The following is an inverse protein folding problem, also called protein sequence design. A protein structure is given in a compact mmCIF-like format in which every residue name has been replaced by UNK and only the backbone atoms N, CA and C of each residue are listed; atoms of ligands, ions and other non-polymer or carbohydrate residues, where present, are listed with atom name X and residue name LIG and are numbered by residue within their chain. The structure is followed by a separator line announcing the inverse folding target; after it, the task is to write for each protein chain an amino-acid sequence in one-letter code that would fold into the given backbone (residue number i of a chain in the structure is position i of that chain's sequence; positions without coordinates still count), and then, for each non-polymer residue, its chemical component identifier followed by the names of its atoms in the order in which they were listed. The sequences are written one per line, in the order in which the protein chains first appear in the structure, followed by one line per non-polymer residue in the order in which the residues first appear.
data_IF_556061976578
#
_entry.id   IF_556061976578
#
_cell.length_a   1.000
_cell.length_b   1.000
_cell.length_c   1.000
_cell.angle_alpha   90.00
_cell.angle_beta   90.00
_cell.angle_gamma   90.00
#
_symmetry.space_group_name_H-M   'P 1'
#
loop_
_entity.id
_entity.type
_entity.pdbx_description
1 polymer ?
#
# COMPACT_ATOMS: atom_id res chain seq x y z
N UNK A 1 -2.21 5.85 24.13
CA UNK A 1 -3.40 6.83 23.28
C UNK A 1 -4.85 6.10 23.30
N UNK A 2 -5.54 7.02 23.76
CA UNK A 2 -6.93 7.22 25.06
C UNK A 2 -8.02 6.70 23.73
N UNK A 3 -8.33 5.05 23.95
CA UNK A 3 -9.27 4.63 22.98
C UNK A 3 -10.88 5.67 23.49
N UNK A 4 -11.17 6.50 22.55
CA UNK A 4 -12.48 6.87 22.28
C UNK A 4 -13.15 6.04 21.52
N UNK A 5 -13.76 4.75 22.17
CA UNK A 5 -14.68 4.03 21.18
C UNK A 5 -16.05 4.99 21.32
N UNK A 6 -16.33 5.97 19.85
CA UNK A 6 -17.38 6.09 19.44
C UNK A 6 -18.31 5.06 19.46
N UNK A 7 -19.49 4.95 20.49
CA UNK A 7 -20.61 3.85 19.97
C UNK A 7 -21.17 3.84 19.03
N UNK A 8 -21.62 2.61 18.58
CA UNK A 8 -22.09 2.63 17.15
C UNK A 8 -23.40 3.03 17.23
N UNK A 9 -23.91 3.76 16.14
CA UNK A 9 -25.49 4.60 15.78
C UNK A 9 -26.42 3.07 15.49
N UNK A 10 -27.44 3.17 16.13
CA UNK A 10 -28.42 1.81 16.04
C UNK A 10 -29.74 2.67 15.89
N UNK A 11 -30.48 1.94 14.68
CA UNK A 11 -31.87 1.97 14.67
C UNK A 11 -32.61 1.32 15.36
N UNK A 12 -33.93 1.59 16.21
CA UNK A 12 -34.85 1.16 16.43
C UNK A 12 -35.32 0.07 15.95
N UNK A 13 -35.88 -0.57 16.32
CA UNK A 13 -36.69 -1.96 15.76
C UNK A 13 -37.86 -1.67 15.24
N UNK A 14 -38.38 -2.03 14.02
CA UNK A 14 -39.39 -2.26 13.73
C UNK A 14 -40.29 -3.13 14.11
N UNK A 15 -41.39 -3.29 14.63
CA UNK A 15 -42.62 -4.46 15.16
C UNK A 15 -42.70 -5.31 14.24
N UNK A 16 -41.81 -6.53 13.86
CA UNK A 16 -42.71 -7.54 13.15
C UNK A 16 -42.33 -8.58 13.86
N UNK A 17 -43.80 -9.53 14.24
CA UNK A 17 -43.19 -10.82 14.73
C UNK A 17 -43.20 -11.93 14.25
N UNK A 18 -41.70 -11.76 13.63
CA UNK A 18 -41.40 -13.04 12.87
C UNK A 18 -39.76 -13.68 13.39
N UNK A 19 -39.71 -15.02 13.59
CA UNK A 19 -38.09 -16.03 14.18
C UNK A 19 -37.39 -15.22 12.89
N UNK A 20 -37.06 -14.33 12.26
CA UNK A 20 -36.07 -13.76 11.25
C UNK A 20 -36.14 -12.35 11.54
N UNK A 21 -34.84 -11.69 11.57
CA UNK A 21 -34.17 -10.33 12.08
C UNK A 21 -33.44 -10.22 10.82
N UNK A 22 -33.71 -9.06 9.91
CA UNK A 22 -32.17 -8.49 9.00
C UNK A 22 -31.99 -7.03 9.41
N UNK A 23 -30.76 -6.89 9.45
CA UNK A 23 -29.16 -5.88 9.86
C UNK A 23 -28.59 -5.98 8.46
N UNK A 24 -28.60 -4.71 8.68
CA UNK A 24 -27.31 -4.35 7.69
C UNK A 24 -26.82 -3.13 8.22
N UNK A 25 -24.96 -4.39 8.27
CA UNK A 25 -23.74 -3.37 8.88
C UNK A 25 -23.49 -2.46 7.79
N UNK A 26 -22.71 -1.38 8.01
CA UNK A 26 -22.39 -0.04 7.46
C UNK A 26 -21.04 0.46 8.20
N UNK A 27 -19.73 0.52 7.29
CA UNK A 27 -18.35 0.99 7.94
C UNK A 27 -18.23 2.27 6.77
N UNK A 28 -17.08 2.89 7.07
CA UNK A 28 -16.50 3.54 6.15
C UNK A 28 -14.86 3.01 6.01
N UNK A 29 -14.67 2.26 4.88
CA UNK A 29 -13.15 1.86 4.37
C UNK A 29 -12.26 3.08 3.81
N UNK A 30 -10.88 3.34 4.07
CA UNK A 30 -9.57 3.93 3.97
C UNK A 30 -9.21 3.45 3.08
N UNK A 31 -9.29 3.17 2.31
CA UNK A 31 -8.32 2.74 0.91
C UNK A 31 -6.71 3.34 0.79
N UNK A 32 -6.92 4.49 0.89
CA UNK A 32 -5.65 5.20 0.45
C UNK A 32 -5.62 6.56 1.45
N UNK A 33 -4.39 6.77 1.56
CA UNK A 33 -3.94 7.69 2.38
C UNK A 33 -3.48 8.91 1.79
N UNK A 34 -3.14 10.19 2.24
CA UNK A 34 -2.57 11.29 1.46
C UNK A 34 -0.93 11.08 1.91
N UNK A 35 -0.90 11.54 0.53
CA UNK A 35 0.54 11.29 -0.02
C UNK A 35 1.40 12.85 -0.89
N UNK A 36 2.46 13.11 -0.81
CA UNK A 36 3.01 13.70 -1.45
C UNK A 36 3.63 12.98 -2.58
N UNK A 37 3.27 13.41 -4.36
CA UNK A 37 2.86 12.48 -5.12
C UNK A 37 3.25 13.40 -6.47
N UNK A 38 4.06 12.92 -7.59
CA UNK A 38 4.12 13.78 -9.25
C UNK A 38 2.68 13.39 -9.62
N UNK A 39 2.53 14.35 -10.90
CA UNK A 39 1.60 13.84 -11.61
C UNK A 39 2.63 14.60 -13.16
N UNK A 40 2.05 13.84 -13.88
CA UNK A 40 2.42 13.95 -15.38
C UNK A 40 1.61 15.71 -16.16
N UNK A 41 2.10 17.08 -16.12
CA UNK A 41 0.84 17.56 -17.00
C UNK A 41 2.37 17.37 -18.63
N UNK A 42 1.29 18.15 -19.68
CA UNK A 42 2.07 17.93 -20.22
C UNK A 42 1.40 20.17 -21.49
N UNK A 43 3.09 20.62 -21.06
CA UNK A 43 2.23 21.97 -21.36
C UNK A 43 2.58 22.30 -22.72
N UNK A 44 1.40 22.23 -23.40
CA UNK A 44 2.23 22.86 -24.79
C UNK A 44 2.81 24.18 -24.90
N UNK A 45 3.96 24.55 -25.54
CA UNK A 45 4.76 24.96 -25.78
C UNK A 45 3.79 26.24 -27.02
N UNK A 46 3.46 27.31 -26.33
CA UNK A 46 2.83 28.47 -27.11
C UNK A 46 4.66 29.17 -28.56
N UNK A 47 4.63 28.06 -29.05
CA UNK A 47 5.45 29.11 -30.25
C UNK A 47 4.44 30.37 -30.92
N UNK A 48 5.32 31.59 -30.98
CA UNK A 48 4.82 32.63 -31.92
C UNK A 48 4.77 32.28 -33.70
N UNK A 49 4.92 30.83 -33.66
CA UNK A 49 5.01 31.26 -34.95
C UNK A 49 4.75 29.62 -35.44
N UNK A 50 3.13 29.42 -35.61
CA UNK A 50 2.64 28.50 -36.38
C UNK A 50 2.59 26.90 -37.00
N UNK A 51 4.05 26.47 -36.15
CA UNK A 51 4.46 24.63 -36.58
C UNK A 51 4.19 24.14 -35.39
N UNK A 52 3.53 23.09 -35.26
CA UNK A 52 3.27 22.32 -33.72
C UNK A 52 4.62 21.62 -33.23
N UNK A 53 5.07 22.54 -32.06
CA UNK A 53 5.92 21.89 -31.66
C UNK A 53 5.59 20.60 -30.94
N UNK A 54 6.22 19.57 -30.91
CA UNK A 54 5.51 18.75 -29.48
C UNK A 54 6.15 18.95 -28.09
N UNK A 55 4.85 18.94 -27.38
CA UNK A 55 5.06 19.32 -26.14
C UNK A 55 5.87 18.81 -24.92
N UNK A 56 6.30 19.75 -23.84
CA UNK A 56 7.69 19.65 -22.66
C UNK A 56 6.50 18.86 -21.97
N UNK A 57 7.14 17.13 -21.90
CA UNK A 57 5.87 16.46 -20.88
C UNK A 57 7.09 17.34 -19.46
N UNK A 58 6.38 18.09 -18.68
CA UNK A 58 6.89 18.35 -16.92
C UNK A 58 5.67 17.72 -16.27
N UNK A 59 6.44 17.41 -15.02
CA UNK A 59 5.99 16.98 -13.83
C UNK A 59 5.59 17.93 -12.42
N UNK A 60 4.29 17.84 -12.06
CA UNK A 60 3.88 18.50 -11.35
C UNK A 60 3.60 18.46 -10.11
N UNK A 61 4.10 18.83 -8.44
CA UNK A 61 4.15 18.27 -7.61
C UNK A 61 2.50 18.13 -7.08
N UNK A 62 1.75 17.21 -6.95
CA UNK A 62 0.84 17.09 -6.31
C UNK A 62 0.59 16.28 -4.76
N UNK A 63 -0.67 16.33 -4.39
CA UNK A 63 -0.72 15.46 -3.05
C UNK A 63 -1.74 14.61 -3.30
N UNK A 64 -1.97 13.22 -3.72
CA UNK A 64 -3.05 12.37 -3.56
C UNK A 64 -4.15 12.64 -2.42
N UNK A 65 -5.18 12.66 -2.64
CA UNK A 65 -6.73 12.53 -2.13
C UNK A 65 -6.38 11.00 -1.52
N UNK A 66 -7.05 10.97 0.10
CA UNK A 66 -7.47 10.19 1.01
C UNK A 66 -8.31 9.45 -0.16
N UNK A 67 -8.57 8.20 0.06
CA UNK A 67 -9.66 7.49 -0.85
C UNK A 67 -10.23 7.16 0.56
N UNK A 68 -11.77 7.24 0.66
CA UNK A 68 -12.50 6.55 1.35
C UNK A 68 -14.03 5.93 0.91
N UNK A 69 -13.95 4.59 1.42
CA UNK A 69 -15.14 4.34 0.50
C UNK A 69 -15.95 3.38 1.81
N UNK A 70 -17.76 3.24 1.32
CA UNK A 70 -18.75 2.96 2.05
C UNK A 70 -19.07 1.72 1.69
N UNK A 71 -19.26 0.45 2.79
CA UNK A 71 -19.00 -1.08 2.98
C UNK A 71 -20.21 -1.25 3.39
N UNK A 72 -20.73 -2.09 2.77
CA UNK A 72 -22.29 -2.45 3.46
C UNK A 72 -22.29 -3.85 3.42
N UNK A 73 -23.10 -4.56 4.30
CA UNK A 73 -23.03 -6.40 4.30
C UNK A 73 -24.42 -6.52 5.15
N UNK A 74 -24.85 -6.88 4.77
CA UNK A 74 -26.49 -7.43 4.92
C UNK A 74 -26.56 -8.73 5.70
N UNK A 75 -27.02 -9.12 6.95
CA UNK A 75 -27.19 -10.20 7.82
C UNK A 75 -28.83 -10.40 8.02
N UNK A 76 -29.14 -11.94 7.25
CA UNK A 76 -30.73 -12.06 7.57
C UNK A 76 -29.99 -13.22 9.17
N UNK A 77 -30.96 -13.37 10.45
CA UNK A 77 -30.57 -14.22 12.01
C UNK A 77 -31.76 -14.80 11.84
N UNK A 78 -32.29 -16.07 11.89
CA UNK A 78 -32.93 -16.92 12.00
C UNK A 78 -33.01 -17.31 13.39
N UNK A 79 -33.53 -16.92 14.52
CA UNK A 79 -33.90 -17.67 15.40
C UNK A 79 -34.62 -18.95 15.53
N UNK A 80 -33.93 -20.02 16.03
CA UNK A 80 -34.45 -21.15 15.84
C UNK A 80 -35.86 -21.36 17.02
N UNK A 81 -35.88 -20.14 18.09
CA UNK A 81 -36.69 -20.51 18.94
C UNK A 81 -35.95 -21.03 20.55
N UNK A 82 -34.85 -21.84 20.66
CA UNK A 82 -34.09 -21.98 21.20
C UNK A 82 -33.05 -21.22 21.94
N UNK A 83 -32.56 -20.51 21.04
CA UNK A 83 -32.24 -18.93 21.19
C UNK A 83 -31.09 -19.56 20.33
N UNK A 84 -30.59 -19.92 19.49
CA UNK A 84 -29.68 -19.78 18.55
C UNK A 84 -29.83 -19.33 17.25
N UNK A 85 -29.13 -18.51 16.94
CA UNK A 85 -29.25 -17.42 15.58
C UNK A 85 -28.57 -17.92 14.43
N UNK A 86 -29.23 -18.39 13.32
CA UNK A 86 -28.72 -19.11 12.15
C UNK A 86 -28.29 -18.01 10.74
N UNK A 87 -27.71 -18.05 10.08
CA UNK A 87 -27.61 -17.02 9.29
C UNK A 87 -28.34 -17.85 7.94
N UNK A 88 -29.38 -16.59 7.48
CA UNK A 88 -30.84 -17.18 6.47
C UNK A 88 -30.28 -16.46 4.87
N UNK A 89 -30.90 -17.26 4.05
CA UNK A 89 -30.97 -16.13 3.06
C UNK A 89 -32.11 -14.99 3.07
N UNK A 90 -31.24 -13.77 2.41
CA UNK A 90 -32.19 -13.07 2.23
C UNK A 90 -33.52 -12.90 1.46
N UNK A 91 -34.73 -12.29 1.82
CA UNK A 91 -35.90 -12.43 1.11
C UNK A 91 -35.50 -11.37 -0.58
N UNK A 92 -36.13 -11.87 -1.69
CA UNK A 92 -35.83 -10.65 -2.80
C UNK A 92 -36.41 -9.58 -2.60
N UNK A 93 -37.68 -9.34 -1.66
CA UNK A 93 -37.90 -8.48 -1.42
C UNK A 93 -37.41 -7.20 -0.42
N UNK A 94 -36.84 -8.00 0.42
CA UNK A 94 -35.79 -7.32 1.72
C UNK A 94 -34.37 -7.13 0.95
N UNK A 95 -33.95 -7.49 0.01
CA UNK A 95 -32.54 -7.61 -1.27
C UNK A 95 -32.99 -5.70 -1.21
N UNK A 96 -34.28 -6.08 -2.73
CA UNK A 96 -34.27 -5.09 -2.90
C UNK A 96 -34.45 -3.60 -2.32
N UNK A 97 -35.07 -3.82 -1.06
CA UNK A 97 -34.56 -2.19 -0.27
C UNK A 97 -34.22 -2.20 0.11
N UNK A 98 -33.24 -3.44 0.67
CA UNK A 98 -31.94 -3.00 1.32
C UNK A 98 -30.57 -2.32 -0.20
N UNK A 99 -30.81 -2.55 -1.44
CA UNK A 99 -30.63 -2.26 -2.61
C UNK A 99 -30.73 -0.86 -2.79
N UNK A 100 -32.30 -0.17 -2.71
CA UNK A 100 -32.46 0.59 -2.82
C UNK A 100 -31.72 2.13 -1.90
N UNK A 101 -31.87 1.54 -0.49
CA UNK A 101 -31.43 2.12 0.76
C UNK A 101 -29.95 2.80 0.56
N UNK A 102 -29.57 1.34 0.03
CA UNK A 102 -27.82 1.70 0.16
C UNK A 102 -27.46 2.95 -1.32
N UNK A 103 -28.16 2.89 -2.59
CA UNK A 103 -27.95 3.34 -3.25
C UNK A 103 -28.49 5.09 -3.11
N UNK A 104 -29.53 5.04 -2.17
CA UNK A 104 -29.65 6.39 -1.49
C UNK A 104 -28.77 6.89 -0.69
N UNK A 105 -28.40 5.90 0.15
CA UNK A 105 -26.97 6.20 0.62
C UNK A 105 -25.56 6.91 0.36
N UNK A 106 -25.21 6.68 -0.67
CA UNK A 106 -24.39 6.35 -1.91
C UNK A 106 -24.51 7.84 -2.92
N UNK A 107 -25.46 8.24 -3.08
CA UNK A 107 -26.23 9.38 -3.94
C UNK A 107 -26.12 10.94 -3.11
N UNK A 108 -26.25 10.36 -1.90
CA UNK A 108 -26.25 11.28 -0.62
C UNK A 108 -24.74 11.90 -0.69
N UNK A 109 -24.04 10.65 -0.54
CA UNK A 109 -22.37 10.83 0.24
C UNK A 109 -21.92 11.38 -1.62
N UNK A 110 -22.54 11.44 -2.43
CA UNK A 110 -21.75 11.49 -4.07
C UNK A 110 -21.80 13.01 -4.39
N UNK A 111 -22.31 13.84 -3.29
CA UNK A 111 -22.34 15.12 -3.24
C UNK A 111 -21.84 15.91 -2.49
N UNK A 112 -20.56 15.54 -1.46
CA UNK A 112 -19.74 16.20 -0.75
C UNK A 112 -19.17 17.38 -1.38
N UNK A 113 -19.69 18.76 -0.40
CA UNK A 113 -18.72 20.15 -1.47
C UNK A 113 -17.91 20.55 -0.53
N UNK A 114 -17.54 19.98 -0.13
CA UNK A 114 -15.83 20.09 0.41
C UNK A 114 -14.86 19.00 0.50
N UNK A 115 -13.37 19.51 0.23
CA UNK A 115 -12.70 18.13 0.82
C UNK A 115 -11.26 19.38 1.64
N UNK A 116 -11.24 17.83 2.44
CA UNK A 116 -10.19 18.90 3.78
C UNK A 116 -9.32 19.45 2.85
N UNK A 117 -8.95 20.46 3.19
CA UNK A 117 -7.61 21.54 2.89
C UNK A 117 -6.17 20.05 3.06
N UNK A 118 -6.11 19.85 1.63
CA UNK A 118 -4.90 19.21 1.60
C UNK A 118 -3.47 19.57 1.93
N UNK A 119 -2.76 18.69 2.72
CA UNK A 119 -1.55 19.37 3.19
C UNK A 119 -0.75 19.87 1.94
N UNK A 120 0.74 20.85 2.00
CA UNK A 120 1.56 21.22 1.28
C UNK A 120 2.97 20.30 0.66
N UNK A 121 3.53 20.05 -0.70
CA UNK A 121 4.28 19.56 -0.82
C UNK A 121 5.20 18.74 0.02
N UNK A 122 5.71 20.21 0.85
CA UNK A 122 6.86 20.17 1.70
C UNK A 122 6.68 19.85 3.08
N UNK A 123 5.44 19.63 3.62
CA UNK A 123 4.74 19.77 4.81
C UNK A 123 5.59 17.95 5.51
N UNK A 124 5.46 17.87 6.68
CA UNK A 124 6.25 16.72 7.46
C UNK A 124 4.98 15.89 7.54
N UNK A 125 5.34 14.47 7.29
CA UNK A 125 4.37 13.55 7.78
C UNK A 125 3.26 13.68 8.16
N UNK A 126 3.26 14.29 9.69
CA UNK A 126 1.95 14.40 10.17
C UNK A 126 1.09 14.95 9.86
N UNK A 127 1.07 16.29 9.05
CA UNK A 127 0.02 17.02 8.43
C UNK A 127 -0.56 15.82 7.04
N UNK A 128 0.13 14.83 6.38
CA UNK A 128 -0.51 13.93 5.69
C UNK A 128 -1.51 13.14 6.63
N UNK A 129 -0.91 12.52 7.26
CA UNK A 129 -1.36 11.88 8.43
C UNK A 129 -3.17 12.26 8.99
N UNK A 130 -2.95 13.55 9.57
CA UNK A 130 -3.85 14.24 9.94
C UNK A 130 -4.96 14.27 8.50
N UNK A 131 -4.57 14.79 7.59
CA UNK A 131 -5.29 14.74 6.54
C UNK A 131 -6.11 13.89 6.35
N UNK A 132 -5.75 12.71 6.57
CA UNK A 132 -5.83 10.71 6.36
C UNK A 132 -7.28 10.95 6.83
N UNK A 133 -6.69 10.88 8.11
CA UNK A 133 -7.47 10.74 9.40
C UNK A 133 -9.12 11.37 9.39
N UNK A 134 -8.59 12.95 9.07
CA UNK A 134 -9.52 14.20 8.97
C UNK A 134 -10.80 13.52 8.09
N UNK A 135 -10.40 13.01 6.97
CA UNK A 135 -11.01 12.81 5.82
C UNK A 135 -11.99 11.76 6.03
N UNK A 136 -11.61 10.63 7.01
CA UNK A 136 -11.58 9.00 7.45
C UNK A 136 -12.93 9.74 8.66
N UNK A 137 -12.58 10.49 9.28
CA UNK A 137 -13.48 10.93 10.60
C UNK A 137 -15.14 11.90 9.87
N UNK A 138 -14.64 12.28 8.82
CA UNK A 138 -15.70 13.61 8.07
C UNK A 138 -16.92 12.24 7.43
N UNK A 139 -16.12 11.45 6.43
CA UNK A 139 -16.87 10.68 5.89
C UNK A 139 -17.92 9.67 6.72
N UNK A 140 -17.24 9.44 7.74
CA UNK A 140 -18.06 8.77 8.58
C UNK A 140 -18.83 9.49 9.40
N UNK A 141 -19.02 11.13 9.59
CA UNK A 141 -19.68 12.15 10.00
C UNK A 141 -20.88 12.11 9.17
N UNK A 142 -20.85 11.93 7.89
CA UNK A 142 -21.79 12.27 6.59
C UNK A 142 -22.67 11.13 6.42
N UNK A 143 -21.52 9.72 7.04
CA UNK A 143 -22.33 8.60 6.63
C UNK A 143 -23.23 8.57 7.33
N UNK A 144 -23.29 8.92 9.00
CA UNK A 144 -23.70 8.56 10.01
C UNK A 144 -25.24 9.50 9.90
N UNK A 145 -24.82 11.11 9.32
CA UNK A 145 -26.15 12.13 8.99
C UNK A 145 -26.88 11.32 7.84
N UNK A 146 -26.25 10.56 6.53
CA UNK A 146 -27.05 10.41 5.54
C UNK A 146 -27.46 8.95 5.66
N UNK A 147 -27.22 8.26 6.10
CA UNK A 147 -28.23 6.96 6.54
C UNK A 147 -29.21 6.91 7.61
N UNK A 148 -28.69 7.65 8.58
CA UNK A 148 -30.40 8.12 9.86
C UNK A 148 -31.12 9.02 9.11
N UNK A 149 -30.61 10.23 7.84
CA UNK A 149 -31.73 10.57 7.97
C UNK A 149 -32.42 9.68 7.00
N UNK A 150 -31.77 9.22 5.94
CA UNK A 150 -32.91 7.84 4.54
C UNK A 150 -33.47 7.04 5.17
N UNK A 151 -32.70 6.66 6.23
CA UNK A 151 -33.45 5.52 7.04
C UNK A 151 -35.24 6.22 7.42
N UNK A 152 -35.04 7.59 8.25
CA UNK A 152 -36.04 7.84 9.07
C UNK A 152 -36.78 8.52 7.70
N UNK A 153 -36.59 9.06 6.86
CA UNK A 153 -37.44 9.10 5.32
C UNK A 153 -38.33 8.01 4.88
N UNK A 154 -37.91 7.01 5.42
CA UNK A 154 -38.36 5.52 4.61
C UNK A 154 -38.50 5.65 3.15
N UNK A 155 -39.08 4.63 3.01
CA UNK A 155 -39.19 3.88 1.36
C UNK A 155 -40.71 4.67 1.17
N UNK A 156 -40.44 5.95 0.32
CA UNK A 156 -41.53 6.69 -0.30
C UNK A 156 -43.02 6.49 0.98
N UNK A 157 -42.23 6.87 2.56
CA UNK A 157 -43.36 7.10 3.72
C UNK A 157 -43.59 5.28 4.05
N UNK A 158 -42.68 4.30 3.40
CA UNK A 158 -42.98 3.05 4.21
C UNK A 158 -41.65 2.89 5.32
N UNK A 159 -41.98 2.43 6.20
CA UNK A 159 -40.50 1.28 7.33
C UNK A 159 -39.70 0.66 6.22
N UNK A 160 -38.68 0.57 6.39
CA UNK A 160 -37.83 -0.69 5.72
C UNK A 160 -38.01 -1.75 6.88
N UNK A 161 -37.98 -2.72 5.58
CA UNK A 161 -37.89 -4.11 6.26
C UNK A 161 -36.44 -4.78 6.88
N UNK A 162 -35.78 -3.82 7.63
CA UNK A 162 -34.56 -4.24 7.78
C UNK A 162 -34.03 -3.14 9.26
N UNK A 163 -33.17 -3.08 9.50
CA UNK A 163 -32.52 -2.66 10.78
C UNK A 163 -30.65 -1.88 10.54
N UNK A 164 -30.71 -0.84 10.60
CA UNK A 164 -29.18 -1.08 10.42
C UNK A 164 -28.36 -0.45 11.61
N UNK A 165 -26.92 -0.92 11.31
CA UNK A 165 -25.95 -0.65 12.59
C UNK A 165 -24.78 -0.06 11.43
N UNK A 166 -24.23 0.98 12.14
CA UNK A 166 -23.08 1.58 11.43
C UNK A 166 -22.07 1.74 12.79
N UNK A 167 -20.75 0.81 11.84
CA UNK A 167 -19.80 1.05 12.67
C UNK A 167 -18.62 1.71 12.12
N UNK A 168 -17.86 2.75 13.58
CA UNK A 168 -17.08 3.73 13.07
C UNK A 168 -15.38 3.15 12.59
N UNK A 169 -15.12 1.85 12.35
CA UNK A 169 -14.21 1.48 11.89
C UNK A 169 -14.23 -0.30 11.44
N UNK A 170 -13.38 -0.51 10.30
CA UNK A 170 -13.55 -2.02 9.76
C UNK A 170 -13.48 -3.31 10.97
N UNK A 171 -12.22 -3.19 12.13
CA UNK A 171 -12.34 -4.31 12.86
C UNK A 171 -13.82 -4.66 13.74
N UNK A 172 -14.61 -3.48 13.92
CA UNK A 172 -15.92 -3.93 14.97
C UNK A 172 -16.44 -4.48 13.57
N UNK A 173 -16.95 -3.62 12.38
CA UNK A 173 -17.80 -4.41 11.17
C UNK A 173 -17.46 -5.66 10.95
N UNK A 174 -16.20 -6.18 10.67
CA UNK A 174 -16.22 -7.51 10.68
C UNK A 174 -16.45 -8.36 11.70
N UNK A 175 -16.19 -8.13 12.82
CA UNK A 175 -16.44 -8.30 14.59
C UNK A 175 -17.85 -8.93 14.44
N UNK A 176 -18.89 -7.94 13.64
CA UNK A 176 -20.19 -7.99 13.93
C UNK A 176 -20.74 -8.71 12.39
N UNK A 177 -20.30 -9.26 11.41
CA UNK A 177 -20.62 -10.10 10.21
C UNK A 177 -20.29 -8.70 9.10
N UNK A 178 -20.24 -7.70 9.38
CA UNK A 178 -19.46 -7.53 7.76
C UNK A 178 -18.30 -8.30 7.16
N UNK A 179 -18.43 -8.04 5.83
CA UNK A 179 -17.69 -8.80 5.06
C UNK A 179 -17.16 -8.13 4.17
N UNK A 180 -15.50 -7.79 3.72
CA UNK A 180 -15.06 -7.32 2.90
C UNK A 180 -14.51 -8.52 1.80
N UNK A 181 -14.70 -8.85 0.69
CA UNK A 181 -14.89 -10.09 -0.09
C UNK A 181 -13.79 -9.52 -1.09
N UNK A 182 -13.18 -8.78 -1.47
CA UNK A 182 -12.31 -8.63 -2.56
C UNK A 182 -11.45 -7.71 -2.04
N UNK A 183 -9.93 -7.78 -2.20
CA UNK A 183 -8.71 -7.13 -2.03
C UNK A 183 -8.45 -5.28 -2.10
N UNK A 184 -9.74 -5.16 -3.19
CA UNK A 184 -9.58 -3.06 -3.19
C UNK A 184 -11.04 -2.98 -2.24
N UNK A 185 -11.61 -4.29 -1.24
CA UNK A 185 -12.29 -4.13 -0.23
C UNK A 185 -11.29 -3.75 1.03
N UNK A 186 -10.25 -4.25 1.21
CA UNK A 186 -9.11 -4.39 2.68
C UNK A 186 -8.96 -2.47 2.87
N UNK A 187 -9.25 -2.30 4.31
CA UNK A 187 -9.05 -1.41 5.09
C UNK A 187 -7.36 -0.86 4.91
N UNK A 188 -6.79 0.03 4.42
CA UNK A 188 -5.94 0.28 4.95
C UNK A 188 -4.90 0.54 6.18
N UNK A 189 -4.13 -0.91 6.18
CA UNK A 189 -3.25 -0.80 7.33
C UNK A 189 -2.14 0.35 8.10
N UNK A 190 -2.43 1.00 9.18
CA UNK A 190 -2.19 2.05 9.07
C UNK A 190 -0.55 2.18 9.69
N UNK A 191 0.35 0.98 10.02
CA UNK A 191 1.53 0.50 9.91
C UNK A 191 2.52 0.88 8.12
N UNK A 192 1.57 0.09 7.48
CA UNK A 192 1.90 0.26 5.92
C UNK A 192 1.89 2.04 5.23
N UNK A 193 0.82 2.36 5.54
CA UNK A 193 0.97 3.76 5.64
C UNK A 193 1.69 4.77 5.79
N UNK A 194 1.50 4.47 7.05
CA UNK A 194 3.05 4.85 7.68
C UNK A 194 4.62 5.01 7.20
N UNK A 195 4.81 4.12 6.58
CA UNK A 195 5.71 3.04 5.74
C UNK A 195 6.05 3.97 4.94
N UNK A 196 4.92 4.06 4.03
CA UNK A 196 4.83 4.64 2.61
C UNK A 196 4.64 5.92 2.40
N UNK A 197 3.94 6.66 3.43
CA UNK A 197 4.05 8.34 4.25
C UNK A 197 5.19 8.24 3.92
N UNK A 198 6.21 8.03 5.04
CA UNK A 198 7.40 8.33 5.16
C UNK A 198 8.55 8.79 3.69
N UNK A 199 8.84 7.46 3.01
CA UNK A 199 9.31 7.21 1.71
C UNK A 199 8.79 8.03 1.18
N UNK A 200 7.68 8.58 1.06
CA UNK A 200 6.95 9.44 0.08
C UNK A 200 7.26 10.67 0.42
N UNK A 201 7.34 11.26 1.39
CA UNK A 201 8.09 12.73 2.02
C UNK A 201 9.48 12.64 2.01
N UNK A 202 10.25 11.80 2.23
CA UNK A 202 11.26 11.48 1.88
C UNK A 202 12.02 12.03 0.63
N UNK A 203 11.44 11.26 -0.06
CA UNK A 203 11.62 10.73 -1.56
C UNK A 203 11.31 12.20 -1.80
N UNK A 204 10.17 13.04 -1.78
CA UNK A 204 9.61 14.55 -2.49
C UNK A 204 10.73 15.71 -1.72
N UNK A 205 11.67 15.61 -0.52
CA UNK A 205 12.54 16.12 0.00
C UNK A 205 13.72 15.94 -1.08
N UNK A 206 13.82 14.78 -1.24
CA UNK A 206 15.66 14.12 -2.12
C UNK A 206 14.94 14.83 -3.07
N UNK A 207 14.09 15.10 -4.13
CA UNK A 207 13.82 15.35 -5.14
C UNK A 207 14.17 16.88 -4.85
N UNK A 208 13.26 17.34 -4.40
CA UNK A 208 13.55 19.19 -3.99
C UNK A 208 14.97 19.18 -4.53
N UNK A 209 15.54 18.90 -2.98
CA UNK A 209 17.27 18.94 -3.14
C UNK A 209 18.26 18.84 -4.21
N UNK A 210 17.33 17.59 -5.25
CA UNK A 210 18.13 17.28 -6.36
C UNK A 210 17.93 18.93 -7.42
N UNK A 211 16.20 19.11 -7.42
CA UNK A 211 16.01 19.84 -8.40
C UNK A 211 16.72 21.59 -7.89
N UNK A 212 17.21 21.55 -6.40
CA UNK A 212 17.96 22.85 -6.14
C UNK A 212 19.56 22.96 -6.62
N UNK A 213 20.01 21.79 -7.23
CA UNK A 213 21.30 21.96 -7.62
C UNK A 213 21.71 22.59 -8.83
N UNK A 214 22.88 23.10 -8.83
CA UNK A 214 23.31 24.07 -9.71
C UNK A 214 23.08 22.84 -11.47
N UNK A 215 22.78 23.97 -12.34
CA UNK A 215 22.97 23.61 -13.94
C UNK A 215 24.64 23.45 -14.17
N UNK A 216 25.08 21.77 -14.23
CA UNK A 216 26.47 21.59 -14.86
C UNK A 216 26.77 20.16 -13.62
N UNK A 217 26.44 20.09 -12.64
CA UNK A 217 26.45 18.55 -11.86
C UNK A 217 25.29 17.42 -12.64
N UNK A 218 25.84 16.63 -12.58
CA UNK A 218 24.95 14.87 -13.08
C UNK A 218 24.37 14.90 -11.80
N UNK A 219 22.56 15.20 -12.45
CA UNK A 219 21.96 14.99 -11.18
C UNK A 219 21.17 13.06 -11.52
N UNK A 220 21.13 12.56 -10.98
CA UNK A 220 20.63 11.07 -10.60
C UNK A 220 19.34 11.12 -10.10
N UNK A 221 18.37 11.13 -10.16
CA UNK A 221 17.29 10.01 -9.30
C UNK A 221 17.34 8.61 -9.75
N UNK A 222 17.18 7.79 -8.27
CA UNK A 222 16.90 6.47 -8.22
C UNK A 222 15.87 6.09 -7.32
N UNK A 223 15.32 4.90 -7.97
CA UNK A 223 14.67 4.04 -7.11
C UNK A 223 15.34 2.55 -6.70
N UNK A 224 14.77 2.01 -5.61
CA UNK A 224 14.73 0.69 -5.03
C UNK A 224 13.18 0.31 -4.89
N UNK A 225 13.04 -1.22 -6.11
CA UNK A 225 11.84 -1.82 -5.56
C UNK A 225 12.04 -3.17 -5.40
N UNK A 226 10.95 -3.68 -4.58
CA UNK A 226 11.02 -5.29 -4.20
C UNK A 226 10.08 -5.86 -5.27
N UNK A 227 10.87 -6.86 -5.91
CA UNK A 227 10.12 -7.52 -7.10
C UNK A 227 9.70 -8.90 -6.81
N UNK A 228 10.06 -9.41 -5.35
CA UNK A 228 9.36 -10.72 -4.89
C UNK A 228 9.76 -10.21 -3.23
N UNK A 229 8.58 -10.09 -2.71
CA UNK A 229 9.00 -9.57 -0.91
C UNK A 229 9.68 -11.20 -0.48
N UNK A 230 9.72 -10.98 1.23
CA UNK A 230 10.55 -12.20 1.86
C UNK A 230 9.24 -13.43 1.35
N UNK A 231 9.99 -14.17 1.07
CA UNK A 231 8.76 -15.90 0.70
C UNK A 231 9.05 -16.53 2.20
N UNK A 232 8.16 -17.71 1.91
CA UNK A 232 8.36 -19.04 2.61
C UNK A 232 8.44 -20.12 1.66
N UNK A 233 9.63 -20.34 2.42
CA UNK A 233 10.29 -22.05 1.86
C UNK A 233 10.35 -23.30 2.44
N UNK A 234 9.55 -23.99 1.66
CA UNK A 234 9.62 -25.76 1.92
C UNK A 234 10.86 -26.31 1.18
N UNK A 235 12.34 -26.25 1.74
CA UNK A 235 13.22 -27.09 1.63
C UNK A 235 12.62 -29.06 1.13
N UNK A 236 13.26 -29.32 -0.03
CA UNK A 236 13.16 -30.86 0.02
C UNK A 236 13.89 -31.62 1.15
N UNK A 237 13.94 -32.82 1.71
CA UNK A 237 14.57 -33.39 2.54
C UNK A 237 14.75 -34.70 1.16
N UNK A 238 16.42 -34.83 1.71
CA UNK A 238 16.95 -36.72 0.90
C UNK A 238 16.12 -37.49 1.49
N UNK A 239 15.76 -38.52 0.71
CA UNK A 239 15.04 -39.98 1.59
C UNK A 239 15.67 -40.34 2.27
N UNK A 240 15.37 -40.44 3.39
CA UNK A 240 16.45 -41.28 4.71
C UNK A 240 16.82 -40.97 5.62
N UNK A 241 16.98 -39.57 5.41
CA UNK A 241 17.22 -38.79 7.12
C UNK A 241 16.08 -38.67 8.11
N UNK A 242 16.41 -39.49 8.87
CA UNK A 242 15.37 -39.20 10.21
C UNK A 242 15.72 -38.50 11.35
N UNK A 243 16.04 -37.08 10.53
CA UNK A 243 16.62 -36.39 11.75
C UNK A 243 14.82 -35.43 12.19
N UNK A 244 14.73 -35.42 13.74
CA UNK A 244 13.50 -35.03 14.74
C UNK A 244 13.16 -33.46 14.58
N UNK A 245 14.12 -33.03 13.81
CA UNK A 245 14.10 -31.59 13.76
C UNK A 245 13.21 -30.92 12.55
N UNK A 246 12.20 -30.46 12.33
CA UNK A 246 11.11 -30.47 11.35
C UNK A 246 11.08 -29.18 11.23
N UNK A 247 11.53 -28.08 11.54
CA UNK A 247 12.11 -26.65 11.20
C UNK A 247 13.21 -26.83 10.36
N UNK A 248 14.18 -27.67 10.34
CA UNK A 248 15.70 -27.57 9.19
C UNK A 248 14.70 -27.35 7.71
N UNK A 249 13.44 -28.00 7.53
CA UNK A 249 13.15 -28.10 6.10
C UNK A 249 12.03 -26.64 5.69
N UNK A 250 12.49 -25.50 6.61
CA UNK A 250 11.82 -24.22 6.25
C UNK A 250 12.77 -23.50 6.22
N UNK A 251 12.86 -22.32 5.59
CA UNK A 251 13.58 -21.03 5.35
C UNK A 251 12.77 -20.10 4.64
N UNK A 252 13.33 -18.91 5.19
CA UNK A 252 13.26 -17.50 4.02
C UNK A 252 13.17 -17.26 3.39
N UNK A 253 13.40 -17.34 2.25
CA UNK A 253 13.91 -16.39 1.05
C UNK A 253 13.42 -14.69 1.52
N UNK A 254 15.11 -14.21 1.16
CA UNK A 254 14.82 -12.80 1.32
C UNK A 254 14.61 -12.00 0.50
N UNK A 255 13.63 -10.85 0.16
CA UNK A 255 13.59 -10.39 -0.81
C UNK A 255 14.44 -9.62 -1.83
N UNK A 256 13.81 -10.22 -2.91
CA UNK A 256 14.30 -9.89 -4.28
C UNK A 256 14.13 -8.14 -4.69
N UNK A 257 15.29 -7.67 -4.70
CA UNK A 257 15.07 -5.99 -4.88
C UNK A 257 15.69 -5.70 -6.43
N UNK A 258 14.98 -4.82 -6.98
CA UNK A 258 15.44 -4.12 -8.54
C UNK A 258 15.77 -2.72 -7.96
N UNK A 259 16.99 -2.02 -8.72
CA UNK A 259 17.73 -0.96 -8.63
C UNK A 259 16.88 -0.54 -9.94
N UNK A 260 16.65 1.24 -10.28
CA UNK A 260 16.27 1.41 -11.64
C UNK A 260 17.07 2.95 -11.31
N UNK A 261 17.45 3.58 -11.70
CA UNK A 261 17.89 5.18 -12.28
C UNK A 261 18.14 5.87 -13.72
N UNK A 262 17.75 6.77 -13.50
CA UNK A 262 17.69 8.00 -14.77
C UNK A 262 18.51 9.18 -13.90
N UNK A 263 19.28 9.64 -15.11
CA UNK A 263 19.82 11.04 -15.30
C UNK A 263 18.79 12.13 -15.77
N UNK A 264 18.78 13.42 -14.60
CA UNK A 264 17.68 14.48 -14.57
C UNK A 264 18.21 14.86 -16.29
N UNK A 265 16.71 15.76 -16.80
CA UNK A 265 16.49 16.34 -18.37
C UNK A 265 17.77 17.75 -18.16
N UNK A 266 18.29 18.16 -16.58
CA UNK A 266 18.66 19.16 -16.69
C UNK A 266 20.07 19.06 -16.14
N UNK A 267 20.59 17.70 -16.58
CA UNK A 267 21.96 17.52 -16.15
C UNK A 267 23.01 17.29 -17.74
N UNK A 268 24.19 17.97 -17.77
CA UNK A 268 24.89 18.22 -18.95
C UNK A 268 24.26 17.11 -20.01
N UNK A 269 24.48 17.96 -21.00
CA UNK A 269 24.50 17.34 -22.59
C UNK A 269 25.08 15.99 -22.55
N UNK A 270 26.25 16.02 -22.32
CA UNK A 270 27.57 15.12 -22.69
C UNK A 270 27.13 13.52 -21.53
N UNK A 271 26.74 14.00 -20.57
CA UNK A 271 26.27 12.30 -19.67
C UNK A 271 24.93 11.83 -20.45
N UNK A 272 24.02 12.85 -21.16
CA UNK A 272 22.69 11.78 -21.68
C UNK A 272 23.31 10.87 -22.84
N UNK A 273 24.31 11.55 -23.64
CA UNK A 273 24.97 10.82 -24.92
C UNK A 273 25.49 9.76 -24.60
N UNK A 274 26.00 9.39 -23.62
CA UNK A 274 26.58 7.94 -23.12
C UNK A 274 26.58 7.03 -21.95
N UNK A 275 26.00 6.17 -22.82
CA UNK A 275 25.30 5.04 -22.17
C UNK A 275 26.63 4.36 -21.72
N UNK A 276 27.26 4.05 -21.87
CA UNK A 276 28.45 3.76 -21.00
C UNK A 276 28.56 4.34 -19.05
N UNK A 277 28.27 5.28 -19.29
CA UNK A 277 28.44 6.30 -18.50
C UNK A 277 27.11 6.18 -17.36
N UNK A 278 26.05 5.60 -17.89
CA UNK A 278 24.72 5.83 -17.17
C UNK A 278 24.88 4.04 -16.64
N UNK A 279 25.29 3.20 -17.79
CA UNK A 279 25.29 1.97 -16.90
C UNK A 279 26.43 1.62 -15.77
N UNK A 280 27.39 2.52 -16.25
CA UNK A 280 28.37 2.69 -14.92
C UNK A 280 28.08 2.97 -13.35
N UNK A 281 26.82 4.27 -13.53
CA UNK A 281 26.33 4.77 -12.42
C UNK A 281 25.02 3.90 -11.94
N UNK A 282 24.28 2.80 -12.97
CA UNK A 282 23.52 2.18 -12.41
C UNK A 282 24.07 0.66 -11.26
N UNK A 283 24.69 0.25 -12.50
CA UNK A 283 25.88 -0.29 -11.75
C UNK A 283 26.73 0.18 -9.91
N UNK A 284 27.04 0.92 -10.17
CA UNK A 284 27.23 1.62 -8.68
C UNK A 284 26.66 1.72 -7.53
N UNK A 285 24.85 2.21 -7.78
CA UNK A 285 24.18 2.07 -6.95
C UNK A 285 23.73 0.90 -6.81
N UNK A 286 23.42 -0.14 -7.68
CA UNK A 286 22.99 -1.36 -7.15
C UNK A 286 24.22 -2.08 -6.23
N UNK A 287 25.84 -2.19 -6.67
CA UNK A 287 26.60 -2.39 -5.45
C UNK A 287 26.55 -1.60 -4.06
N UNK A 288 26.27 -0.62 -4.40
CA UNK A 288 26.37 0.52 -2.92
C UNK A 288 24.93 -0.22 -2.28
N UNK A 289 23.57 -0.41 -2.60
CA UNK A 289 22.80 -1.24 -1.93
C UNK A 289 22.82 -2.56 -1.76
N UNK A 290 23.28 -3.44 -2.39
CA UNK A 290 23.77 -4.90 -2.34
C UNK A 290 24.81 -4.71 -0.74
N UNK A 291 25.67 -3.78 -0.99
CA UNK A 291 26.85 -3.70 0.38
C UNK A 291 25.92 -3.36 1.44
N UNK A 292 25.20 -1.78 1.44
CA UNK A 292 24.48 -1.85 2.37
C UNK A 292 23.20 -2.31 2.92
N UNK A 293 22.85 -3.01 2.31
CA UNK A 293 21.60 -3.43 2.91
C UNK A 293 21.84 -5.25 3.27
N UNK A 294 22.00 -4.69 4.81
CA UNK A 294 22.03 -6.56 5.36
C UNK A 294 20.43 -6.97 5.74
N UNK A 295 19.49 -7.81 5.37
CA UNK A 295 18.63 -8.12 5.56
C UNK A 295 18.35 -8.49 7.44
N UNK A 296 17.65 -7.61 8.17
CA UNK A 296 18.24 -8.52 9.34
C UNK A 296 17.67 -9.96 9.56
N UNK A 297 18.33 -10.83 10.02
CA UNK A 297 17.69 -11.96 10.27
C UNK A 297 17.18 -12.03 11.72
N UNK A 298 15.96 -12.00 11.15
CA UNK A 298 14.85 -12.67 12.82
C UNK A 298 13.53 -12.53 11.84
N UNK A 299 12.67 -13.21 10.95
CA UNK A 299 11.28 -13.72 11.51
C UNK A 299 11.62 -15.18 12.07
N UNK A 300 12.03 -15.49 13.52
CA UNK A 300 11.90 -16.48 13.97
C UNK A 300 10.90 -17.57 13.53
N UNK A 301 10.98 -18.44 12.82
CA UNK A 301 9.81 -19.18 12.24
C UNK A 301 10.13 -20.19 13.33
N UNK A 302 8.59 -19.96 14.27
CA UNK A 302 8.42 -20.98 15.43
C UNK A 302 6.75 -21.98 14.44
N UNK A 303 6.67 -22.78 15.63
CA UNK A 303 5.23 -23.38 15.03
C UNK A 303 4.46 -22.53 15.47
N UNK A 304 4.47 -21.75 15.81
CA UNK A 304 3.27 -20.36 16.67
C UNK A 304 3.16 -19.32 15.87
N UNK A 305 4.11 -19.40 14.89
CA UNK A 305 4.06 -18.15 14.03
C UNK A 305 2.84 -17.72 13.34
N UNK A 306 2.44 -16.20 13.97
CA UNK A 306 0.94 -16.01 13.21
C UNK A 306 1.89 -15.18 11.92
N UNK A 307 0.23 -15.22 10.81
CA UNK A 307 0.62 -14.37 9.76
C UNK A 307 0.91 -12.95 9.81
N UNK A 308 0.21 -12.36 10.96
CA UNK A 308 0.51 -10.79 11.36
C UNK A 308 1.61 -10.68 11.54
N UNK A 309 2.52 -11.44 12.72
CA UNK A 309 3.67 -11.50 13.17
C UNK A 309 4.66 -11.80 12.36
N UNK A 310 4.57 -12.47 11.14
CA UNK A 310 5.53 -12.52 10.44
C UNK A 310 5.16 -11.28 8.93
N UNK A 311 3.98 -10.70 8.94
CA UNK A 311 3.89 -9.80 8.01
C UNK A 311 4.23 -8.69 8.14
N UNK A 312 4.21 -8.09 9.93
CA UNK A 312 4.81 -6.89 10.64
C UNK A 312 6.40 -7.09 10.48
N UNK A 313 7.40 -8.17 10.61
CA UNK A 313 8.50 -8.21 11.11
C UNK A 313 9.32 -8.03 9.50
N UNK A 314 8.22 -8.56 8.51
CA UNK A 314 8.88 -8.76 7.02
C UNK A 314 8.60 -6.93 6.57
N UNK A 315 7.53 -6.44 7.02
CA UNK A 315 7.12 -4.84 6.47
C UNK A 315 8.49 -3.99 6.98
N UNK A 316 9.03 -4.08 8.84
CA UNK A 316 10.00 -3.41 9.35
C UNK A 316 10.91 -3.65 7.94
N UNK A 317 11.34 -4.75 8.14
CA UNK A 317 13.07 -5.44 6.95
C UNK A 317 12.72 -5.05 5.64
N UNK A 318 11.78 -4.98 5.23
CA UNK A 318 11.80 -4.14 4.22
C UNK A 318 11.58 -2.75 4.01
N UNK A 319 11.29 -2.08 5.17
CA UNK A 319 11.08 -0.50 5.00
C UNK A 319 12.87 -0.19 5.05
N UNK A 320 13.70 -0.97 6.04
CA UNK A 320 14.66 -0.76 6.12
C UNK A 320 15.75 -0.39 4.72
N UNK A 321 15.56 -1.18 3.80
CA UNK A 321 16.21 -1.08 2.44
C UNK A 321 15.46 0.48 2.00
N UNK A 322 14.54 0.72 1.95
CA UNK A 322 14.48 2.69 1.48
C UNK A 322 15.02 3.44 2.33
N UNK A 323 15.38 3.54 3.85
CA UNK A 323 16.05 3.79 4.31
C UNK A 323 17.72 4.15 4.02
N UNK A 324 17.71 3.00 3.66
CA UNK A 324 19.65 2.55 3.46
C UNK A 324 19.62 3.36 2.09
N UNK A 325 18.90 3.32 1.16
CA UNK A 325 19.17 3.32 0.10
C UNK A 325 18.71 5.09 -0.09
N UNK A 326 17.93 5.61 0.97
CA UNK A 326 17.38 6.88 0.58
C UNK A 326 18.29 7.98 1.43
N UNK A 327 19.33 7.31 2.31
CA UNK A 327 20.19 8.05 3.12
C UNK A 327 21.79 7.48 2.81
N UNK A 328 21.76 6.18 3.14
CA UNK A 328 23.51 5.85 2.49
C UNK A 328 24.34 5.93 1.34
N UNK A 329 23.29 4.80 0.61
CA UNK A 329 23.53 4.98 -1.05
C UNK A 329 23.35 5.98 -1.66
N UNK A 330 22.64 7.08 -1.44
CA UNK A 330 22.48 8.24 -2.03
C UNK A 330 23.78 9.57 -1.78
N UNK A 331 23.94 8.96 -0.63
CA UNK A 331 25.36 10.02 -0.07
C UNK A 331 26.56 9.58 -0.84
N UNK A 332 26.66 7.57 -0.56
CA UNK A 332 27.68 7.16 -1.08
C UNK A 332 28.15 7.33 -2.28
N UNK A 333 27.48 7.23 -3.44
CA UNK A 333 27.15 7.63 -4.87
C UNK A 333 27.18 9.15 -5.16
N UNK A 334 27.12 10.10 -4.41
CA UNK A 334 27.12 11.38 -4.64
C UNK A 334 28.91 11.92 -4.55
N UNK A 335 29.11 13.00 -5.42
CA UNK A 335 30.81 13.10 -5.40
C UNK A 335 30.61 14.73 -5.60
N UNK A 336 31.42 15.40 -4.83
CA UNK A 336 32.28 16.67 -4.62
C UNK A 336 33.00 17.25 -5.80
N UNK A 337 32.53 18.02 -6.37
CA UNK A 337 33.51 18.52 -7.21
C UNK A 337 35.38 18.33 -6.74
N UNK A 338 35.83 17.74 -7.24
CA UNK A 338 37.23 18.05 -6.87
C UNK A 338 37.70 16.56 -5.79
N UNK A 339 36.81 15.12 -5.77
CA UNK A 339 36.74 14.29 -5.49
C UNK A 339 37.57 13.60 -6.52
N UNK A 340 38.66 12.65 -5.30
CA UNK A 340 39.32 11.45 -6.79
C UNK A 340 38.60 10.08 -6.55
N UNK A 341 37.86 9.70 -7.77
CA UNK A 341 37.00 8.54 -7.51
C UNK A 341 37.72 7.38 -8.69
N UNK A 342 38.26 6.53 -8.24
CA UNK A 342 38.88 5.48 -9.19
C UNK A 342 38.16 4.38 -9.09
N UNK A 343 37.80 3.75 -10.74
CA UNK A 343 37.30 2.43 -10.18
C UNK A 343 37.79 1.23 -9.75
N UNK A 344 37.32 -0.09 -10.11
CA UNK A 344 37.97 -1.22 -9.70
C UNK A 344 39.06 -1.72 -10.42
N UNK A 345 39.42 -1.29 -11.11
CA UNK A 345 40.70 -0.78 -12.19
C UNK A 345 41.46 0.11 -11.94
N UNK A 346 41.37 0.79 -11.12
CA UNK A 346 42.08 2.33 -10.99
C UNK A 346 42.31 2.68 -11.79
N UNK A 347 41.78 2.62 -12.69
CA UNK A 347 41.02 4.43 -13.73
C UNK A 347 40.09 5.51 -13.38
N UNK A 348 40.72 6.62 -13.19
CA UNK A 348 39.89 7.87 -12.84
C UNK A 348 38.88 8.30 -13.25
N UNK A 349 37.58 7.55 -12.83
CA UNK A 349 36.14 7.59 -13.71
C UNK A 349 35.98 9.04 -13.65
N UNK A 350 36.00 10.42 -14.40
CA UNK A 350 35.73 11.37 -15.00
C UNK A 350 36.16 12.72 -13.98
N UNK A 351 37.17 13.09 -15.14
CA UNK A 351 37.72 14.90 -14.76
C UNK A 351 36.20 15.90 -13.68
N UNK A 352 36.95 15.23 -12.59
CA UNK A 352 36.25 16.32 -11.64
C UNK A 352 34.81 16.80 -11.97
N UNK A 353 33.56 16.36 -12.65
CA UNK A 353 32.26 16.78 -12.25
C UNK A 353 31.70 16.51 -11.19
N UNK A 354 30.90 17.28 -10.35
CA UNK A 354 30.14 16.80 -9.81
C UNK A 354 28.90 16.00 -9.68
N UNK A 355 28.50 14.85 -9.19
CA UNK A 355 27.45 14.08 -9.31
C UNK A 355 26.64 14.28 -7.88
N UNK A 356 25.72 14.54 -8.21
CA UNK A 356 24.30 14.37 -6.98
C UNK A 356 23.22 13.10 -7.46
N UNK A 357 23.41 12.20 -6.40
CA UNK A 357 22.33 11.07 -6.52
C UNK A 357 20.86 11.03 -5.47
N UNK A 358 20.01 11.43 -5.67
CA UNK A 358 18.88 11.00 -4.48
C UNK A 358 17.69 10.17 -4.90
N UNK A 359 17.61 9.37 -3.95
CA UNK A 359 16.54 8.16 -4.26
C UNK A 359 15.09 8.98 -3.94
N UNK A 360 14.23 8.39 -4.51
CA UNK A 360 12.52 9.01 -5.26
C UNK A 360 11.84 7.64 -4.73
N UNK A 361 10.61 8.02 -4.20
CA UNK A 361 9.88 6.92 -3.92
C UNK A 361 9.50 6.06 -5.39
N UNK A 362 9.03 4.79 -5.43
CA UNK A 362 9.17 4.37 -6.55
C UNK A 362 8.22 4.78 -7.53
N UNK A 363 6.73 5.60 -6.87
CA UNK A 363 5.50 6.01 -7.63
C UNK A 363 5.90 7.26 -7.94
N UNK A 364 6.70 8.07 -7.54
CA UNK A 364 7.31 9.60 -8.31
C UNK A 364 8.81 8.96 -9.33
N UNK A 365 9.28 7.93 -9.22
CA UNK A 365 10.31 7.45 -10.14
C UNK A 365 9.27 7.27 -11.12
N UNK A 366 8.51 6.68 -11.53
CA UNK A 366 7.22 6.00 -12.76
C UNK A 366 7.39 7.39 -13.42
N UNK A 367 6.81 8.34 -12.43
CA UNK A 367 6.07 9.62 -13.17
C UNK A 367 7.80 10.40 -13.74
N UNK A 368 8.65 10.46 -13.23
CA UNK A 368 10.14 11.30 -13.75
C UNK A 368 10.41 9.77 -14.59
N UNK A 369 9.95 8.75 -14.89
CA UNK A 369 10.24 8.30 -16.27
C UNK A 369 9.34 8.54 -17.38
N UNK A 370 8.33 8.87 -17.38
CA UNK A 370 6.92 9.15 -18.20
C UNK A 370 6.14 8.38 -17.93
N UNK A 371 5.77 7.58 -17.03
CA UNK A 371 4.99 6.14 -17.13
C UNK A 371 4.06 6.87 -15.61
N UNK A 372 2.82 6.62 -15.91
CA UNK A 372 1.68 6.78 -14.91
C UNK A 372 2.55 6.30 -13.13
N UNK A 373 1.98 6.39 -12.28
CA UNK A 373 2.21 6.16 -10.82
C UNK A 373 1.75 4.63 -10.95
N UNK A 374 2.19 3.69 -10.04
CA UNK A 374 1.49 2.63 -10.05
C UNK A 374 0.22 2.66 -9.30
N UNK A 375 -0.71 1.74 -9.91
CA UNK A 375 -2.26 1.30 -9.36
C UNK A 375 -2.11 1.15 -8.22
N UNK A 376 -2.91 1.58 -7.00
CA UNK A 376 -2.91 1.10 -5.72
C UNK A 376 -3.82 -0.09 -5.88
N UNK A 377 -5.04 -0.39 -6.82
CA UNK A 377 -5.46 -1.66 -6.89
C UNK A 377 -4.58 -2.73 -7.12
N UNK A 378 -3.98 -3.15 -8.02
CA UNK A 378 -2.85 -3.49 -8.23
C UNK A 378 -2.01 -3.60 -6.96
N UNK A 379 -1.59 -2.40 -6.35
CA UNK A 379 -0.95 -2.81 -5.00
C UNK A 379 -1.50 -4.09 -4.01
N UNK A 380 -2.97 -3.58 -3.85
CA UNK A 380 -4.14 -4.02 -2.99
C UNK A 380 -4.19 -5.26 -3.37
N UNK A 381 -4.40 -6.28 -4.49
CA UNK A 381 -4.81 -7.13 -5.42
C UNK A 381 -3.14 -7.57 -4.49
N UNK A 382 -2.08 -7.67 -5.44
CA UNK A 382 -0.53 -8.19 -4.92
C UNK A 382 -0.62 -8.44 -3.49
N UNK A 383 -1.13 -7.74 -3.02
CA UNK A 383 -0.71 -7.51 -1.38
C UNK A 383 -1.84 -8.28 -0.41
N UNK A 384 -2.70 -8.92 -1.38
CA UNK A 384 -3.82 -9.67 -0.72
C UNK A 384 -3.80 -11.18 -0.91
N UNK A 385 -3.21 -11.29 -2.09
CA UNK A 385 -3.10 -12.73 -2.72
C UNK A 385 -1.82 -13.31 -2.07
N UNK A 386 -0.90 -12.08 -1.48
CA UNK A 386 0.76 -12.86 -1.17
C UNK A 386 0.28 -13.09 0.72
N UNK A 387 -0.62 -12.66 1.12
CA UNK A 387 -1.27 -12.48 2.63
C UNK A 387 -1.97 -13.81 3.33
N UNK A 388 -2.83 -14.05 1.77
CA UNK A 388 -3.51 -14.95 1.66
C UNK A 388 -2.71 -16.36 1.19
N UNK A 389 -1.76 -16.69 0.98
CA UNK A 389 -0.80 -17.77 0.47
C UNK A 389 0.40 -17.45 1.91
N UNK A 390 0.57 -16.47 1.95
CA UNK A 390 1.97 -17.06 3.78
C UNK A 390 0.70 -18.01 4.62
N UNK A 391 -0.52 -17.69 4.48
CA UNK A 391 -0.78 -17.87 5.81
C UNK A 391 -1.44 -19.27 5.62
N UNK A 392 -1.44 -19.73 3.95
CA UNK A 392 -1.59 -20.74 3.83
C UNK A 392 0.24 -21.81 3.89
N UNK A 393 1.18 -21.31 3.61
CA UNK A 393 2.78 -21.18 4.26
C UNK A 393 2.59 -21.69 5.17
N UNK A 394 2.29 -20.79 6.56
CA UNK A 394 2.30 -21.11 7.57
C UNK A 394 1.77 -22.57 8.62
N UNK A 395 0.24 -22.41 7.73
CA UNK A 395 -0.71 -22.99 8.16
C UNK A 395 0.12 -25.04 7.92
N UNK A 396 0.36 -24.56 6.74
CA UNK A 396 1.22 -26.30 6.03
C UNK A 396 2.37 -25.99 7.06
N UNK A 397 3.16 -25.44 7.19
CA UNK A 397 4.03 -25.35 8.09
C UNK A 397 4.04 -26.20 9.66
N UNK A 398 2.91 -25.11 10.35
CA UNK A 398 2.44 -26.03 11.44
C UNK A 398 2.21 -27.39 11.57
N UNK A 399 0.91 -27.55 10.18
CA UNK A 399 1.20 -29.35 10.22
C UNK A 399 2.16 -30.01 9.90
N UNK A 400 3.01 -29.34 9.23
CA UNK A 400 4.31 -31.00 9.09
C UNK A 400 5.27 -30.44 10.24
N UNK A 401 5.39 -30.13 11.11
CA UNK A 401 5.81 -29.91 12.16
C UNK A 401 5.03 -30.81 13.63
N UNK A 402 3.83 -30.64 13.48
CA UNK A 402 3.10 -31.67 14.56
C UNK A 402 2.73 -33.03 13.96
N UNK A 403 3.00 -33.17 12.58
CA UNK A 403 2.60 -35.16 11.91
C UNK A 403 3.55 -35.67 11.88
N UNK A 404 4.91 -34.58 12.04
CA UNK A 404 6.29 -35.16 11.32
C UNK A 404 6.34 -34.94 9.94
N UNK A 405 6.83 -34.39 9.15
CA UNK A 405 7.11 -33.88 8.02
C UNK A 405 7.04 -35.08 7.10
N UNK A 406 6.44 -35.12 6.56
CA UNK A 406 6.58 -36.70 5.24
C UNK A 406 7.99 -36.17 4.78
N UNK A 407 8.50 -37.63 4.33
CA UNK A 407 10.12 -37.55 4.01
C UNK A 407 9.33 -37.65 2.61
N UNK A 408 10.71 -36.90 1.16
CA UNK A 408 9.92 -36.93 0.16
C UNK A 408 9.11 -35.47 -0.57
N UNK A 409 8.70 -34.68 0.39
CA UNK A 409 7.34 -33.83 -0.09
C UNK A 409 8.75 -32.54 -1.08
N UNK A 410 8.21 -32.13 -2.44
CA UNK A 410 8.63 -31.37 -2.85
C UNK A 410 8.61 -29.57 -2.91
N UNK A 411 9.47 -29.10 -3.02
CA UNK A 411 10.21 -27.72 -2.68
C UNK A 411 9.16 -27.16 -3.37
N UNK A 412 8.44 -26.10 -2.27
CA UNK A 412 7.43 -25.21 -2.39
C UNK A 412 7.57 -23.76 -1.59
N UNK A 413 7.10 -22.35 -2.46
CA UNK A 413 7.22 -21.73 -2.31
C UNK A 413 6.17 -20.72 -1.96
N UNK A 414 5.86 -19.55 -0.75
CA UNK A 414 4.44 -19.32 -0.82
C UNK A 414 5.16 -17.55 -0.59
N UNK A 415 4.43 -16.81 -0.77
CA UNK A 415 4.05 -15.28 -0.94
C UNK A 415 5.05 -14.93 -1.70
N UNK A 416 5.12 -15.63 -3.44
CA UNK A 416 5.72 -15.04 -4.67
C UNK A 416 4.42 -13.93 -5.10
N UNK A 417 4.94 -12.89 -6.19
CA UNK A 417 4.12 -11.82 -6.23
C UNK A 417 4.28 -12.42 -8.00
N UNK A 418 2.97 -12.51 -8.19
CA UNK A 418 2.84 -12.80 -9.83
C UNK A 418 3.14 -11.52 -10.84
N UNK A 419 4.03 -12.13 -11.69
CA UNK A 419 4.60 -11.28 -12.73
C UNK A 419 3.05 -10.04 -13.95
#
# INVERSE_FOLDING_TARGET
MSSTSALPTTSTPSTRTSHTRTHVVITPVLLRGCLPSLGHTTVARRNYEGQTSHGETTYVRTITTPRVETRFSALDLHNDGEGHEDQAALSPETEAAITRYVRSVKEALGLMPNVPALPQWGDPSVAFERCTTRSRMRHLSLLTEHTARIYNEGDEGREWPFTYRLYPNDQQYSNNGGVLPGPEDQPLRWGDYANRLERAVEGAKNLDELDAIPEGTVKIAFTTDIVQPTRLNRISRPEGENDTNSLQSWKLLHPEISVKSRVQDDSPEWIKRVESAQASYDRSISTAIASSYRPLASVDLTPQTRVLEFLDDISRNEHLLFDYAAHNVAEEVSFGVGGKYTDEDGEEIVDGLAVKAAWVDPDTFEVLRGEPPRDWRSQAERRFDYEKDIEKGLETMGKDLEEGSPSGLPEEVWGTWEE
#
